data_IF_997741859168
#
_entry.id   IF_997741859168
#
_cell.length_a   1.000
_cell.length_b   1.000
_cell.length_c   1.000
_cell.angle_alpha   90.00
_cell.angle_beta   90.00
_cell.angle_gamma   90.00
#
_symmetry.space_group_name_H-M   'P 1'
#
loop_
_entity.id
_entity.type
_entity.pdbx_description
1 polymer ?
#
# COMPACT_ATOMS: atom_id res chain seq x y z
N UNK A 1 -17.69 36.78 3.26
CA UNK A 1 -16.63 35.97 2.88
C UNK A 1 -16.63 35.02 3.76
N UNK A 2 -16.84 33.84 3.73
CA UNK A 2 -17.15 32.48 4.14
C UNK A 2 -15.65 32.33 4.50
N UNK A 3 -15.47 32.04 5.59
CA UNK A 3 -13.51 31.61 5.73
C UNK A 3 -14.14 30.22 6.14
N UNK A 4 -13.53 29.07 4.67
CA UNK A 4 -13.35 27.80 4.75
C UNK A 4 -12.57 27.15 5.63
N UNK A 5 -13.28 26.44 7.08
CA UNK A 5 -12.87 26.01 7.93
C UNK A 5 -11.64 24.45 7.45
N UNK A 6 -10.16 25.02 7.46
CA UNK A 6 -9.12 24.24 7.08
C UNK A 6 -9.27 22.75 7.65
N UNK A 7 -9.84 21.61 6.98
CA UNK A 7 -9.71 20.23 7.32
C UNK A 7 -8.32 19.66 6.91
N UNK A 8 -7.47 20.26 7.21
CA UNK A 8 -6.25 19.54 6.30
C UNK A 8 -5.46 19.54 7.80
N UNK A 9 -5.84 19.85 9.49
CA UNK A 9 -5.07 20.13 10.39
C UNK A 9 -4.75 18.82 11.31
N UNK A 10 -5.31 17.93 10.57
CA UNK A 10 -5.30 15.97 11.64
C UNK A 10 -4.01 15.05 11.52
N UNK A 11 -2.76 15.49 10.80
CA UNK A 11 -2.24 14.63 9.77
C UNK A 11 -0.51 15.47 10.64
N UNK A 12 -0.54 16.07 11.70
CA UNK A 12 0.81 15.65 12.14
C UNK A 12 1.18 14.69 12.61
N UNK A 13 1.85 14.25 11.66
CA UNK A 13 2.63 13.12 11.56
C UNK A 13 4.06 14.14 12.08
N UNK A 14 4.74 13.16 13.37
CA UNK A 14 5.92 13.93 14.16
C UNK A 14 7.24 13.88 13.46
N UNK A 15 7.74 15.29 13.30
CA UNK A 15 9.41 15.43 13.28
C UNK A 15 10.60 14.79 12.51
N UNK A 16 10.87 15.63 11.52
CA UNK A 16 11.92 15.86 10.81
C UNK A 16 12.85 15.13 11.42
N UNK A 17 13.62 13.58 10.65
CA UNK A 17 15.00 13.09 10.63
C UNK A 17 15.12 12.79 9.09
N UNK A 18 15.76 13.25 8.18
CA UNK A 18 17.11 12.85 7.58
C UNK A 18 16.09 11.57 6.38
N UNK A 19 15.40 11.50 5.29
CA UNK A 19 15.01 11.21 4.53
C UNK A 19 13.71 9.90 4.16
N UNK A 20 13.24 9.56 5.37
CA UNK A 20 12.29 8.43 5.65
C UNK A 20 11.11 8.85 6.21
N UNK A 21 9.27 9.15 5.66
CA UNK A 21 8.80 9.03 6.33
C UNK A 21 8.43 8.25 6.37
N UNK A 22 7.73 7.89 7.92
CA UNK A 22 6.93 6.68 8.27
C UNK A 22 5.16 6.78 8.97
N UNK A 23 4.95 6.22 8.13
CA UNK A 23 3.51 5.63 8.12
C UNK A 23 2.93 4.21 9.20
N UNK A 24 1.70 4.22 9.89
CA UNK A 24 1.44 3.35 10.73
C UNK A 24 0.44 2.65 9.88
N UNK A 25 0.13 1.50 10.10
CA UNK A 25 -1.31 0.91 9.72
C UNK A 25 -2.15 0.56 10.70
N UNK A 26 -3.28 0.55 10.00
CA UNK A 26 -4.50 0.35 11.11
C UNK A 26 -5.08 -0.65 11.53
N UNK A 27 -4.03 -1.78 10.78
CA UNK A 27 -4.63 -3.04 11.68
C UNK A 27 -3.26 -4.09 11.06
N UNK A 28 -3.15 -5.16 11.87
CA UNK A 28 -2.10 -6.40 10.85
C UNK A 28 -3.10 -7.22 11.62
N UNK A 29 -2.65 -8.24 10.06
CA UNK A 29 -3.56 -9.67 9.80
C UNK A 29 -2.04 -11.03 8.86
N UNK A 30 -2.39 -11.86 9.71
CA UNK A 30 -1.21 -12.69 8.58
C UNK A 30 -2.12 -13.32 7.89
N UNK A 31 -1.92 -12.98 6.27
CA UNK A 31 -2.15 -13.89 5.48
C UNK A 31 -1.22 -14.62 4.92
N UNK A 32 -1.68 -16.13 4.69
CA UNK A 32 -0.17 -16.97 4.43
C UNK A 32 0.89 -16.68 5.24
N UNK A 33 0.77 -17.14 6.08
CA UNK A 33 2.22 -16.47 6.64
C UNK A 33 2.97 -15.32 6.64
N UNK A 34 2.31 -14.40 5.95
CA UNK A 34 2.88 -13.20 5.52
C UNK A 34 2.33 -11.62 5.99
N UNK A 35 3.00 -11.17 7.22
CA UNK A 35 2.13 -10.19 7.85
C UNK A 35 1.85 -8.68 7.24
N UNK A 36 0.60 -8.56 6.87
CA UNK A 36 -0.02 -7.80 5.95
C UNK A 36 -0.93 -6.83 7.53
N UNK A 37 -0.11 -5.35 7.01
CA UNK A 37 -0.73 -4.32 7.61
C UNK A 37 -1.96 -3.31 6.57
N UNK A 38 -3.29 -3.31 7.41
CA UNK A 38 -4.37 -2.72 6.61
C UNK A 38 -4.54 -1.60 6.70
N UNK A 39 -4.73 -0.68 5.57
CA UNK A 39 -4.69 0.95 5.68
C UNK A 39 -5.92 0.95 4.95
N UNK A 40 -6.66 2.00 5.66
CA UNK A 40 -7.69 2.98 5.21
C UNK A 40 -7.50 3.67 3.79
N UNK A 41 -8.07 3.51 2.73
CA UNK A 41 -8.15 3.53 1.05
C UNK A 41 -7.86 5.12 1.28
N UNK A 42 -8.33 6.57 1.97
CA UNK A 42 -8.39 7.30 1.55
C UNK A 42 -6.87 8.00 2.14
N UNK A 43 -6.39 7.65 3.42
CA UNK A 43 -5.24 7.35 3.83
C UNK A 43 -4.06 7.01 3.11
N UNK A 44 -4.18 5.90 2.41
CA UNK A 44 -3.21 5.21 1.59
C UNK A 44 -2.93 6.33 0.43
N UNK A 45 -4.02 6.78 -0.26
CA UNK A 45 -4.91 8.03 -1.79
C UNK A 45 -3.72 9.20 -0.72
N UNK A 46 -3.24 9.62 -0.15
CA UNK A 46 -2.97 10.87 0.47
C UNK A 46 -1.06 10.71 0.27
N UNK A 47 -1.22 9.27 0.70
CA UNK A 47 0.60 9.26 0.73
C UNK A 47 1.31 8.90 -0.53
N UNK A 48 0.30 8.18 -1.52
CA UNK A 48 0.52 8.08 -2.82
C UNK A 48 0.62 9.17 -3.56
N UNK A 49 -0.07 10.28 -3.36
CA UNK A 49 -0.09 11.46 -4.03
C UNK A 49 0.98 12.80 -3.69
N UNK A 50 1.38 12.40 -2.08
CA UNK A 50 2.21 13.37 -1.82
C UNK A 50 3.56 12.61 -1.84
N UNK A 51 3.84 11.66 -2.20
CA UNK A 51 5.29 10.82 -2.50
C UNK A 51 5.21 9.74 -3.69
N UNK A 52 4.94 10.39 -4.61
CA UNK A 52 4.44 9.87 -6.17
C UNK A 52 5.82 9.06 -6.47
N UNK A 53 6.82 9.89 -6.36
CA UNK A 53 8.39 9.67 -7.32
C UNK A 53 8.69 8.69 -6.23
N UNK A 54 8.47 8.09 -4.87
CA UNK A 54 9.19 6.95 -3.93
C UNK A 54 8.12 5.55 -3.91
N UNK A 55 7.06 5.97 -5.23
CA UNK A 55 5.91 4.70 -5.42
C UNK A 55 6.29 4.31 -6.74
N UNK A 56 6.00 2.97 -7.06
CA UNK A 56 6.12 2.54 -8.52
C UNK A 56 4.88 1.81 -8.14
N UNK A 57 3.61 2.02 -8.85
CA UNK A 57 2.72 1.42 -9.19
C UNK A 57 2.55 0.58 -10.76
N UNK A 58 1.29 -0.49 -10.52
CA UNK A 58 1.46 -1.82 -10.87
C UNK A 58 -0.18 -2.10 -11.42
N UNK A 59 -0.38 -2.10 -12.72
CA UNK A 59 -1.74 -3.14 -12.73
C UNK A 59 -1.97 -4.55 -12.60
N UNK A 60 -2.36 -5.39 -12.11
CA UNK A 60 -2.66 -6.89 -12.50
C UNK A 60 -3.78 -6.76 -13.41
N UNK A 61 -2.94 -7.59 -14.69
CA UNK A 61 -3.36 -8.43 -15.61
C UNK A 61 -3.72 -9.80 -15.79
N UNK A 62 -3.17 -10.35 -15.11
CA UNK A 62 -3.20 -12.09 -14.64
C UNK A 62 -2.65 -12.40 -13.53
N UNK A 63 -2.87 -13.27 -12.99
CA UNK A 63 -2.43 -13.94 -12.12
C UNK A 63 -2.27 -13.45 -9.95
N UNK A 64 -2.20 -14.09 -9.60
CA UNK A 64 -1.86 -13.42 -8.32
C UNK A 64 -1.40 -12.45 -7.59
N UNK A 65 -0.20 -11.70 -8.37
CA UNK A 65 0.50 -10.89 -8.28
C UNK A 65 1.87 -11.02 -7.71
N UNK A 66 3.01 -10.31 -7.25
CA UNK A 66 4.23 -10.11 -6.71
C UNK A 66 4.67 -11.45 -6.13
N UNK A 67 5.29 -12.44 -6.72
CA UNK A 67 5.73 -13.79 -6.69
C UNK A 67 6.77 -13.34 -5.69
N UNK A 68 7.13 -13.87 -4.75
CA UNK A 68 8.35 -13.63 -3.46
C UNK A 68 9.69 -13.91 -5.14
N UNK A 69 10.60 -13.24 -4.91
CA UNK A 69 11.59 -12.95 -6.12
C UNK A 69 12.27 -14.33 -5.37
N UNK A 70 12.54 -14.66 -4.37
CA UNK A 70 13.19 -15.90 -3.75
C UNK A 70 12.69 -16.95 -4.76
N UNK A 71 11.22 -17.16 -4.64
CA UNK A 71 10.37 -18.32 -5.39
C UNK A 71 10.23 -18.20 -7.04
N UNK A 72 10.90 -17.03 -7.24
CA UNK A 72 10.75 -17.27 -9.07
C UNK A 72 11.90 -18.10 -9.64
N UNK A 73 11.68 -19.34 -10.18
CA UNK A 73 12.93 -19.89 -11.02
C UNK A 73 12.74 -19.86 -12.20
N UNK A 74 13.09 -18.73 -13.53
CA UNK A 74 13.20 -18.63 -14.22
C UNK A 74 13.60 -17.36 -15.18
N UNK A 75 13.65 -17.60 -16.48
CA UNK A 75 15.02 -16.20 -17.42
C UNK A 75 14.06 -14.95 -17.66
N UNK A 76 13.07 -15.15 -16.84
CA UNK A 76 11.99 -14.05 -17.64
C UNK A 76 12.08 -12.65 -16.17
N UNK A 77 11.74 -11.76 -16.37
CA UNK A 77 11.62 -10.56 -15.69
C UNK A 77 10.52 -10.55 -14.57
N UNK A 78 10.51 -10.43 -13.39
CA UNK A 78 9.16 -10.41 -11.74
C UNK A 78 8.15 -9.98 -12.59
N UNK A 79 8.93 -9.54 -12.93
CA UNK A 79 7.25 -8.31 -13.28
C UNK A 79 6.14 -8.78 -14.82
N UNK A 80 6.77 -9.53 -15.66
CA UNK A 80 6.16 -10.75 -16.88
C UNK A 80 5.45 -11.84 -15.88
N UNK A 81 6.43 -12.52 -15.10
CA UNK A 81 6.20 -13.22 -14.72
C UNK A 81 4.81 -13.15 -13.45
N UNK A 82 4.56 -12.31 -12.83
CA UNK A 82 3.32 -11.49 -12.64
C UNK A 82 2.01 -11.17 -12.99
N UNK A 83 2.55 -10.75 -14.38
CA UNK A 83 1.08 -10.53 -14.74
C UNK A 83 1.17 -8.92 -14.13
N UNK A 84 1.91 -8.50 -13.70
CA UNK A 84 1.76 -6.77 -13.88
C UNK A 84 2.15 -5.84 -14.75
N UNK A 85 1.68 -4.56 -15.31
CA UNK A 85 2.10 -3.85 -15.82
C UNK A 85 1.79 -2.86 -15.24
N UNK A 86 2.87 -1.82 -15.69
CA UNK A 86 3.28 -0.47 -14.75
C UNK A 86 1.98 0.41 -15.48
N UNK A 87 1.69 1.68 -14.60
CA UNK A 87 0.82 2.33 -14.84
C UNK A 87 1.12 3.62 -13.77
N UNK A 88 0.29 4.31 -13.82
CA UNK A 88 0.93 5.73 -13.36
C UNK A 88 -0.11 5.62 -11.84
N UNK A 89 0.97 6.36 -10.62
CA UNK A 89 0.45 6.34 -9.19
C UNK A 89 -0.96 7.34 -9.14
N UNK A 90 -0.86 8.32 -9.63
CA UNK A 90 -1.70 8.93 -9.56
C UNK A 90 -3.62 8.56 -10.11
N UNK A 91 -2.78 7.76 -11.54
CA UNK A 91 -4.02 6.73 -11.96
C UNK A 91 -4.41 5.96 -11.01
N UNK A 92 -4.00 5.11 -10.07
CA UNK A 92 -4.25 3.90 -8.83
C UNK A 92 -4.78 5.25 -7.72
N UNK A 93 -4.15 6.25 -7.42
CA UNK A 93 -4.97 7.49 -6.07
C UNK A 93 -6.63 7.64 -6.87
N UNK A 94 -6.02 7.97 -7.90
CA UNK A 94 -7.90 8.57 -8.44
C UNK A 94 -8.45 7.42 -8.28
N UNK A 95 -8.40 6.14 -8.65
CA UNK A 95 -9.17 5.42 -8.47
C UNK A 95 -9.62 4.58 -7.02
N UNK A 96 -8.84 5.12 -5.94
CA UNK A 96 -9.10 4.89 -4.71
C UNK A 96 -9.89 5.59 -4.35
N UNK A 97 -10.32 7.13 -4.32
CA UNK A 97 -10.87 8.11 -3.84
C UNK A 97 -12.14 7.92 -4.16
N UNK A 98 -12.21 7.06 -5.28
CA UNK A 98 -13.84 6.49 -5.28
C UNK A 98 -14.32 5.37 -4.00
N UNK A 99 -13.34 5.39 -3.28
CA UNK A 99 -13.92 4.60 -2.13
C UNK A 99 -13.98 2.83 -2.62
N UNK A 100 -14.83 2.60 -1.37
CA UNK A 100 -14.83 0.51 -1.44
C UNK A 100 -13.27 0.16 -1.70
N UNK A 101 -12.56 0.44 -1.41
CA UNK A 101 -11.21 -0.32 -1.35
C UNK A 101 -10.75 -0.49 -0.26
N UNK A 102 -10.02 -1.87 -0.14
CA UNK A 102 -9.00 -2.07 0.89
C UNK A 102 -7.34 -1.96 0.34
N UNK A 103 -6.60 -1.36 1.33
CA UNK A 103 -5.49 -1.60 0.70
C UNK A 103 -4.75 -2.21 2.44
N UNK A 104 -3.27 -3.25 1.68
CA UNK A 104 -2.70 -3.83 2.20
C UNK A 104 -1.52 -3.60 2.26
N UNK A 105 -0.84 -3.71 2.90
CA UNK A 105 0.72 -3.20 2.73
C UNK A 105 1.44 -4.62 3.56
N UNK A 106 2.59 -5.22 2.70
CA UNK A 106 3.57 -6.26 3.08
C UNK A 106 4.51 -5.57 4.30
N UNK A 107 4.53 -5.80 5.46
CA UNK A 107 5.39 -5.59 6.40
C UNK A 107 6.79 -6.37 6.45
N UNK A 108 6.43 -7.92 6.30
CA UNK A 108 7.60 -8.56 6.23
C UNK A 108 8.74 -8.66 5.39
N UNK A 109 9.04 -7.76 4.75
CA UNK A 109 9.96 -7.41 3.31
C UNK A 109 11.26 -6.82 4.25
N UNK A 110 12.13 -7.53 3.66
CA UNK A 110 13.70 -6.80 3.17
C UNK A 110 14.07 -6.07 2.51
N UNK A 111 12.99 -5.26 1.34
CA UNK A 111 13.49 -4.60 0.67
C UNK A 111 11.89 -4.09 0.41
N UNK A 112 11.36 -3.34 -0.85
CA UNK A 112 10.56 -2.47 -1.25
C UNK A 112 9.68 -2.67 -0.42
N UNK A 113 8.43 -2.32 0.25
CA UNK A 113 7.32 -2.52 1.00
C UNK A 113 5.93 -2.75 -0.32
N UNK A 114 5.39 -4.02 -0.41
CA UNK A 114 4.70 -4.00 -1.32
C UNK A 114 3.10 -3.96 -0.84
N UNK A 115 2.66 -2.73 -1.08
CA UNK A 115 1.07 -2.82 -0.84
C UNK A 115 0.01 -3.51 -2.21
N UNK A 116 -0.55 -4.32 -1.68
CA UNK A 116 -1.51 -4.77 -2.52
C UNK A 116 -3.19 -3.93 -2.19
N UNK A 117 -3.75 -3.65 -3.18
CA UNK A 117 -5.38 -2.89 -3.61
C UNK A 117 -5.81 -4.23 -3.73
N UNK A 118 -7.28 -4.49 -3.32
CA UNK A 118 -8.39 -4.92 -3.58
C UNK A 118 -9.21 -3.90 -3.25
N UNK A 119 -10.70 -4.08 -4.55
CA UNK A 119 -11.96 -3.65 -4.97
C UNK A 119 -12.72 -4.11 -4.34
N UNK A 120 -13.48 -3.77 -2.71
CA UNK A 120 -14.56 -4.59 -2.42
C UNK A 120 -15.66 -4.55 -2.72
N UNK A 121 -15.68 -4.06 -3.85
CA UNK A 121 -17.21 -3.64 -5.02
C UNK A 121 -16.52 -5.28 -6.01
N UNK A 122 -15.58 -5.66 -5.97
CA UNK A 122 -15.56 -7.36 -6.94
C UNK A 122 -15.69 -8.28 -5.63
N UNK A 123 -15.61 -8.37 -4.62
CA UNK A 123 -15.80 -9.49 -3.78
C UNK A 123 -16.37 -10.49 -4.10
N UNK A 124 -17.60 -10.24 -4.92
CA UNK A 124 -18.98 -11.32 -5.29
C UNK A 124 -18.38 -12.36 -6.73
N UNK A 125 -17.24 -11.38 -7.43
CA UNK A 125 -16.61 -12.26 -8.41
C UNK A 125 -15.55 -12.98 -8.16
N UNK A 126 -15.32 -14.28 -8.20
CA UNK A 126 -14.54 -15.38 -8.33
C UNK A 126 -13.50 -15.21 -9.65
N UNK A 127 -12.08 -15.28 -9.41
CA UNK A 127 -11.54 -15.04 -10.40
C UNK A 127 -11.45 -13.49 -11.11
N UNK A 128 -10.48 -12.81 -10.77
CA UNK A 128 -10.67 -11.43 -11.78
C UNK A 128 -10.86 -10.02 -11.12
N UNK A 129 -10.90 -10.26 -9.84
CA UNK A 129 -11.26 -8.72 -9.28
C UNK A 129 -9.71 -7.69 -9.43
N UNK A 130 -9.89 -6.50 -9.94
CA UNK A 130 -8.69 -5.77 -10.60
C UNK A 130 -8.08 -5.24 -9.34
N UNK A 131 -6.54 -5.94 -9.40
CA UNK A 131 -6.01 -5.59 -8.27
C UNK A 131 -4.99 -4.62 -9.06
N UNK A 132 -4.24 -3.49 -8.12
CA UNK A 132 -3.50 -2.56 -7.84
C UNK A 132 -2.17 -3.38 -7.54
N UNK A 133 -0.98 -3.09 -7.56
CA UNK A 133 0.06 -3.18 -6.32
C UNK A 133 0.94 -1.79 -6.81
N UNK A 134 1.43 -1.17 -5.14
CA UNK A 134 2.33 -0.17 -5.49
C UNK A 134 3.27 -0.67 -4.38
N UNK A 135 4.31 -0.80 -5.44
CA UNK A 135 5.65 -0.52 -4.67
C UNK A 135 6.69 0.65 -3.92
N UNK A 136 6.95 0.83 -2.39
CA UNK A 136 7.23 1.89 -1.52
C UNK A 136 9.01 1.67 -1.66
N UNK A 137 9.57 2.76 -2.11
CA UNK A 137 11.26 2.77 -1.35
C UNK A 137 11.00 2.89 -0.03
N UNK A 138 11.51 1.79 0.71
CA UNK A 138 11.54 2.03 2.06
C UNK A 138 12.66 2.94 2.68
N UNK A 139 13.35 3.72 1.64
CA UNK A 139 14.55 4.13 1.95
C UNK A 139 13.57 5.68 2.33
N UNK A 140 12.77 5.58 1.71
CA UNK A 140 11.83 7.25 1.57
C UNK A 140 10.48 7.19 2.02
N UNK A 141 9.58 6.11 2.08
CA UNK A 141 8.28 6.27 2.67
C UNK A 141 8.69 4.10 3.41
N UNK A 142 7.99 4.40 4.89
CA UNK A 142 7.96 3.11 5.83
C UNK A 142 6.96 2.98 6.41
N UNK A 143 5.72 1.88 5.85
CA UNK A 143 4.67 1.71 6.64
C UNK A 143 5.41 0.33 7.76
N UNK A 144 4.58 0.78 8.97
CA UNK A 144 5.03 0.06 9.98
C UNK A 144 4.09 -0.57 10.65
N UNK A 145 3.63 -1.46 11.40
CA UNK A 145 2.52 -2.12 12.37
C UNK A 145 2.41 -1.00 13.39
N UNK A 146 0.69 -0.83 13.68
CA UNK A 146 0.37 -0.42 14.76
C UNK A 146 1.54 -0.64 15.89
N UNK A 147 1.10 0.46 16.91
CA UNK A 147 2.23 0.06 18.24
C UNK A 147 0.77 -0.72 19.00
N UNK A 148 1.63 -1.92 19.37
CA UNK A 148 1.03 -2.86 20.44
C UNK A 148 0.42 -1.57 21.25
N UNK A 149 -0.46 -1.24 21.38
CA UNK A 149 -0.98 -0.62 22.54
C UNK A 149 -0.38 -1.44 23.61
N UNK A 150 0.58 -0.90 24.51
CA UNK A 150 1.61 -0.84 25.70
C UNK A 150 0.40 -1.78 26.52
N UNK A 151 0.34 -3.35 26.55
CA UNK A 151 0.10 -4.00 27.60
C UNK A 151 1.12 -3.72 29.15
N UNK A 152 1.20 -2.51 28.68
CA UNK A 152 2.05 -2.00 30.07
C UNK A 152 0.25 -1.73 31.29
N UNK A 153 -0.26 -2.66 31.54
CA UNK A 153 -1.59 -2.03 33.01
C UNK A 153 -1.00 -2.83 33.56
N UNK A 154 -0.58 -2.85 35.10
CA UNK A 154 -0.90 -3.34 36.15
C UNK A 154 -0.70 -4.37 37.24
#
# INVERSE_FOLDING_TARGET
MGVVDDVSDRLRSDDDSDGCHVYRTDRVDRENGRLLGEVDGERFCEVLLRHSDACEAFRMISGAGYRDPTEATGSYSAAEHAGRVETDVESVATRLSGGGHTCAVRLDTAGPQLATIRNDAERTQIDGAERAQVEFDTARIRWVAPEAADASGG
#
